data_IF_268326405751
#
_entry.id   IF_268326405751
#
_cell.length_a   1.000
_cell.length_b   1.000
_cell.length_c   1.000
_cell.angle_alpha   90.00
_cell.angle_beta   90.00
_cell.angle_gamma   90.00
#
_symmetry.space_group_name_H-M   'P 1'
#
loop_
_entity.id
_entity.type
_entity.pdbx_description
1 polymer ?
#
# COMPACT_ATOMS: atom_id res chain seq x y z
N UNK A 1 31.26 -1.27 20.54
CA UNK A 1 31.63 0.16 21.07
C UNK A 1 32.26 1.65 20.52
N UNK A 2 31.65 2.05 20.23
CA UNK A 2 31.91 3.86 19.26
C UNK A 2 32.71 4.53 20.38
N UNK A 3 33.62 4.64 19.52
CA UNK A 3 34.86 5.82 20.22
C UNK A 3 34.10 6.88 19.61
N UNK A 4 34.09 8.37 20.72
CA UNK A 4 33.98 9.75 19.95
C UNK A 4 35.10 10.41 19.40
N UNK A 5 34.57 10.42 17.97
CA UNK A 5 35.93 11.45 17.23
C UNK A 5 36.19 10.47 16.43
N UNK A 6 36.28 9.34 16.19
CA UNK A 6 37.00 7.81 15.24
C UNK A 6 36.30 8.35 14.23
N UNK A 7 36.40 8.28 12.63
CA UNK A 7 35.87 7.97 11.02
C UNK A 7 35.68 6.13 11.72
N UNK A 8 34.63 6.10 12.28
CA UNK A 8 34.23 4.34 12.31
C UNK A 8 33.21 3.58 11.23
N UNK A 9 33.84 3.20 10.70
CA UNK A 9 32.89 2.48 9.18
C UNK A 9 31.30 1.90 9.95
N UNK A 10 30.59 2.24 9.27
CA UNK A 10 28.75 1.88 9.65
C UNK A 10 28.67 0.48 9.88
N UNK A 11 28.31 -0.16 11.29
CA UNK A 11 28.59 -1.13 11.43
C UNK A 11 27.33 -2.42 10.15
N UNK A 12 26.26 -2.07 9.64
CA UNK A 12 25.58 -2.72 8.79
C UNK A 12 25.99 -2.39 7.31
N UNK A 13 26.74 -1.69 7.45
CA UNK A 13 27.13 -1.00 5.72
C UNK A 13 27.10 -1.86 4.83
N UNK A 14 27.95 -3.28 5.41
CA UNK A 14 28.17 -4.05 4.00
C UNK A 14 26.95 -4.91 3.86
N UNK A 15 26.06 -5.23 4.70
CA UNK A 15 24.15 -5.57 4.26
C UNK A 15 23.70 -4.88 3.60
N UNK A 16 23.55 -3.52 3.87
CA UNK A 16 22.95 -2.91 2.86
C UNK A 16 23.88 -2.67 1.37
N UNK A 17 25.07 -2.88 0.96
CA UNK A 17 25.55 -3.05 -0.30
C UNK A 17 25.88 -4.58 -0.94
N UNK A 18 25.52 -5.19 0.31
CA UNK A 18 24.92 -6.20 -0.46
C UNK A 18 23.75 -7.09 -0.44
N UNK A 19 23.02 -6.35 -0.64
CA UNK A 19 21.26 -6.69 -0.65
C UNK A 19 21.15 -7.77 0.71
N UNK A 20 21.86 -8.22 1.09
CA UNK A 20 21.91 -9.25 2.74
C UNK A 20 20.82 -8.11 3.88
N UNK A 21 20.43 -6.89 3.63
CA UNK A 21 19.58 -6.56 4.85
C UNK A 21 18.33 -6.47 4.51
N UNK A 22 17.30 -7.11 5.17
CA UNK A 22 16.00 -7.11 4.55
C UNK A 22 14.99 -5.70 5.16
N UNK A 23 14.48 -5.65 4.40
CA UNK A 23 13.72 -4.33 4.91
C UNK A 23 12.04 -4.61 5.08
N UNK A 24 10.82 -4.05 5.40
CA UNK A 24 9.66 -4.43 5.74
C UNK A 24 9.32 -4.70 4.24
N UNK A 25 9.40 -4.45 3.30
CA UNK A 25 8.58 -5.11 2.13
C UNK A 25 9.45 -6.58 1.59
N UNK A 26 10.39 -6.96 2.08
CA UNK A 26 11.23 -8.30 1.99
C UNK A 26 10.25 -9.48 3.27
N UNK A 27 9.45 -8.70 3.63
CA UNK A 27 8.98 -9.87 4.56
C UNK A 27 8.06 -10.37 3.75
N UNK A 28 8.01 -11.75 3.87
CA UNK A 28 7.00 -12.29 3.64
C UNK A 28 6.48 -13.78 4.38
N UNK A 29 5.67 -13.53 4.43
CA UNK A 29 4.34 -14.45 5.82
C UNK A 29 3.63 -15.30 4.80
N UNK A 30 3.15 -16.82 5.20
CA UNK A 30 2.41 -17.31 4.59
C UNK A 30 1.00 -16.87 4.93
N UNK A 31 -0.24 -16.54 3.52
CA UNK A 31 -1.15 -15.93 3.50
C UNK A 31 -1.39 -14.86 3.73
N UNK A 32 0.00 -13.88 3.35
CA UNK A 32 0.10 -12.39 3.88
C UNK A 32 -0.55 -11.53 2.35
N UNK A 33 -1.92 -10.77 3.51
CA UNK A 33 -2.53 -9.77 2.87
C UNK A 33 -1.47 -8.21 2.28
N UNK A 34 -1.80 -8.23 1.29
CA UNK A 34 -1.43 -6.81 0.39
C UNK A 34 -2.68 -5.68 0.89
N UNK A 35 -2.35 -4.55 1.24
CA UNK A 35 -2.80 -3.40 1.43
C UNK A 35 -2.57 -2.27 0.71
N UNK A 36 -3.70 -1.86 -0.48
CA UNK A 36 -2.92 -0.67 -0.95
C UNK A 36 -4.01 0.11 -0.85
N UNK A 37 -3.98 2.00 -0.52
CA UNK A 37 -4.59 2.74 -0.07
C UNK A 37 -5.14 3.30 -1.55
N UNK A 38 -6.18 3.03 -1.85
CA UNK A 38 -7.38 3.52 -3.24
C UNK A 38 -7.26 4.64 -3.59
N UNK A 39 -8.38 5.32 -2.78
CA UNK A 39 -7.96 7.27 -2.93
C UNK A 39 -7.47 7.75 -1.30
N UNK A 40 -6.41 8.66 -1.88
CA UNK A 40 -5.82 9.76 -1.00
C UNK A 40 -6.89 11.04 -1.64
N UNK A 41 -7.22 11.45 -0.74
CA UNK A 41 -8.24 12.80 -0.97
C UNK A 41 -7.25 13.75 -1.58
N UNK A 42 -8.30 14.34 -3.23
CA UNK A 42 -7.18 14.99 -3.85
C UNK A 42 -7.36 16.42 -3.76
N UNK A 43 -7.77 16.69 -2.26
CA UNK A 43 -8.03 18.41 -1.41
C UNK A 43 -7.86 18.18 -0.17
N UNK A 44 -6.69 19.49 0.52
CA UNK A 44 -6.92 19.17 2.00
C UNK A 44 -8.32 19.58 2.28
N UNK A 45 -8.80 18.68 3.19
CA UNK A 45 -10.20 19.43 4.15
C UNK A 45 -11.21 18.32 3.41
N UNK A 46 -11.02 18.01 2.25
CA UNK A 46 -12.19 16.99 2.26
C UNK A 46 -12.88 15.72 2.56
N UNK A 47 -14.00 15.70 2.46
CA UNK A 47 -14.39 13.97 3.13
C UNK A 47 -14.92 13.09 1.91
N UNK A 48 -15.02 11.98 1.97
CA UNK A 48 -15.26 11.12 1.43
C UNK A 48 -16.79 10.99 1.35
N UNK A 49 -17.69 11.04 0.58
CA UNK A 49 -19.12 11.39 0.77
C UNK A 49 -19.29 10.13 0.88
N UNK A 50 -19.15 9.22 -0.44
CA UNK A 50 -19.33 8.14 -0.61
C UNK A 50 -18.30 7.63 -1.57
N UNK A 51 -18.19 5.34 -1.36
CA UNK A 51 -17.36 4.91 -2.16
C UNK A 51 -18.36 3.63 -2.90
N UNK A 52 -18.41 3.73 -4.02
CA UNK A 52 -18.99 2.81 -5.38
C UNK A 52 -17.58 1.54 -5.03
N UNK A 53 -18.09 -0.20 -4.31
CA UNK A 53 -16.94 -0.72 -4.39
C UNK A 53 -17.60 -2.05 -4.48
N UNK A 54 -18.50 -1.86 -5.96
CA UNK A 54 -19.38 -2.96 -6.26
C UNK A 54 -18.71 -3.82 -7.58
N UNK A 55 -17.71 -3.26 -8.00
CA UNK A 55 -16.84 -3.58 -9.01
C UNK A 55 -15.75 -4.64 -8.35
N UNK A 56 -15.85 -4.88 -6.80
CA UNK A 56 -14.88 -5.59 -6.03
C UNK A 56 -15.68 -6.60 -5.18
N UNK A 57 -15.52 -7.83 -5.97
CA UNK A 57 -15.41 -8.89 -4.93
C UNK A 57 -15.46 -8.99 -3.70
N UNK A 58 -16.24 -9.57 -2.71
CA UNK A 58 -15.68 -9.66 -1.57
C UNK A 58 -14.65 -10.80 -1.40
N UNK A 59 -14.97 -12.04 -2.10
CA UNK A 59 -14.00 -13.07 -2.18
C UNK A 59 -12.64 -12.77 -2.69
N UNK A 60 -12.58 -11.34 -2.73
CA UNK A 60 -11.31 -10.96 -3.68
C UNK A 60 -10.39 -9.76 -2.97
N UNK A 61 -10.92 -9.25 -1.93
CA UNK A 61 -10.76 -8.20 -1.98
C UNK A 61 -11.70 -7.52 0.03
N UNK A 62 -10.99 -7.22 0.67
CA UNK A 62 -11.34 -6.25 1.75
C UNK A 62 -11.50 -5.11 1.68
N UNK A 63 -12.41 -4.12 1.49
CA UNK A 63 -12.49 -2.68 1.17
C UNK A 63 -12.93 -2.09 2.20
N UNK A 64 -12.11 -1.37 2.45
CA UNK A 64 -12.56 -0.39 3.90
C UNK A 64 -12.80 1.18 3.12
N UNK A 65 -13.46 2.25 4.23
CA UNK A 65 -14.25 3.34 3.97
C UNK A 65 -14.66 3.99 5.26
N UNK A 66 -13.48 4.99 5.70
CA UNK A 66 -14.15 5.89 6.47
C UNK A 66 -13.52 7.36 6.20
N UNK A 67 -14.53 7.95 6.29
CA UNK A 67 -14.80 9.86 6.44
C UNK A 67 -13.37 9.99 5.50
N UNK A 68 -12.32 10.01 5.87
CA UNK A 68 -10.88 10.63 5.18
C UNK A 68 -10.00 9.75 4.68
N UNK A 69 -10.25 8.01 4.66
CA UNK A 69 -9.39 7.45 4.13
C UNK A 69 -10.46 6.15 3.39
N UNK A 70 -9.54 5.34 2.09
CA UNK A 70 -9.94 4.43 1.98
C UNK A 70 -9.27 3.50 1.26
N UNK A 71 -9.47 2.34 1.50
CA UNK A 71 -8.05 1.02 1.58
C UNK A 71 -8.90 -0.01 1.02
N UNK A 72 -7.94 -1.19 0.12
CA UNK A 72 -8.39 -2.45 0.20
C UNK A 72 -6.77 -3.09 0.52
N UNK A 73 -7.67 -4.36 1.12
CA UNK A 73 -6.72 -5.69 1.39
C UNK A 73 -7.00 -6.81 0.04
N UNK A 74 -5.90 -7.09 -0.31
CA UNK A 74 -5.90 -8.36 -1.34
C UNK A 74 -5.24 -9.81 -0.98
N UNK A 75 -5.41 -10.81 -1.03
CA UNK A 75 -3.77 -11.56 -0.80
C UNK A 75 -3.38 -11.78 -1.88
N UNK A 76 -2.76 -11.00 -3.00
CA UNK A 76 -2.01 -11.37 -4.03
C UNK A 76 -1.89 -9.57 -4.17
N UNK A 77 -0.53 -9.36 -4.44
CA UNK A 77 -0.09 -8.23 -5.09
C UNK A 77 -1.22 -7.26 -6.03
N UNK A 78 -0.53 -8.21 -7.28
CA UNK A 78 -1.05 -8.28 -8.51
C UNK A 78 -2.43 -7.59 -9.21
N UNK A 79 -3.43 -8.28 -8.32
CA UNK A 79 -4.84 -8.34 -8.27
C UNK A 79 -5.12 -6.54 -8.05
N UNK A 80 -4.18 -6.01 -6.94
CA UNK A 80 -4.27 -4.76 -6.30
C UNK A 80 -4.15 -3.76 -7.55
N UNK A 81 -2.87 -4.00 -8.45
CA UNK A 81 -1.99 -3.39 -9.70
C UNK A 81 -2.31 -3.69 -11.33
N UNK A 82 -3.55 -4.76 -11.70
CA UNK A 82 -4.28 -4.55 -12.53
C UNK A 82 -4.22 -3.19 -13.10
N UNK A 83 -3.57 -2.51 -13.92
CA UNK A 83 -4.35 -1.60 -14.52
C UNK A 83 -5.47 -1.68 -15.75
N UNK A 84 -6.77 -1.22 -15.90
CA UNK A 84 -7.28 -1.80 -17.09
C UNK A 84 -7.06 -1.21 -18.03
N UNK A 85 -6.17 -2.74 -18.87
CA UNK A 85 -6.40 -2.47 -20.46
C UNK A 85 -8.19 -2.73 -20.74
N UNK A 86 -8.80 -2.59 -21.14
CA UNK A 86 -9.96 -2.85 -21.06
C UNK A 86 -10.89 -2.67 -19.91
N UNK A 87 -11.57 -1.62 -19.91
CA UNK A 87 -13.17 -0.91 -19.06
C UNK A 87 -13.34 -1.22 -17.18
N UNK A 88 -12.40 -1.52 -17.10
CA UNK A 88 -12.92 -2.68 -15.68
C UNK A 88 -11.98 -2.52 -14.40
N UNK A 89 -10.80 -1.63 -13.94
CA UNK A 89 -9.85 -1.92 -13.55
C UNK A 89 -10.29 -1.03 -11.75
N UNK A 90 -10.23 -1.34 -11.01
CA UNK A 90 -10.35 -0.58 -9.41
C UNK A 90 -9.86 0.88 -9.25
N UNK A 91 -10.40 1.60 -10.44
CA UNK A 91 -10.04 3.22 -11.03
C UNK A 91 -11.27 3.60 -10.89
N UNK A 92 -12.85 2.82 -11.05
CA UNK A 92 -14.02 3.46 -10.61
C UNK A 92 -14.50 3.76 -9.41
N UNK A 93 -13.70 3.85 -8.18
CA UNK A 93 -14.21 4.25 -7.27
C UNK A 93 -14.74 5.80 -7.45
N UNK A 94 -15.72 6.17 -7.79
CA UNK A 94 -16.61 7.24 -7.65
C UNK A 94 -16.70 7.45 -6.55
N UNK A 95 -15.94 8.83 -5.86
CA UNK A 95 -16.24 9.33 -4.56
C UNK A 95 -16.59 10.90 -4.95
N UNK A 96 -18.04 11.29 -4.54
CA UNK A 96 -18.46 12.07 -4.58
C UNK A 96 -18.08 12.79 -3.22
N UNK A 97 -16.88 14.20 -3.61
CA UNK A 97 -16.26 15.12 -2.52
C UNK A 97 -17.28 16.25 -1.85
N UNK A 98 -17.70 16.36 -1.06
CA UNK A 98 -18.65 17.43 -0.22
C UNK A 98 -17.04 17.99 0.68
#
# INVERSE_FOLDING_TARGET
MAVLGKPIPRVNGRSFATGSHRFTDDIAAPQMAVGKVLLRLRSIGATLGSLDSSAVPKADAAVVAEKNFSGAAAGIYERLNRRGHGGSGYQNFRCLYQ
#
